data_IF_243866466905
#
_entry.id   IF_243866466905
#
_cell.length_a   1.000
_cell.length_b   1.000
_cell.length_c   1.000
_cell.angle_alpha   90.00
_cell.angle_beta   90.00
_cell.angle_gamma   90.00
#
_symmetry.space_group_name_H-M   'P 1'
#
loop_
_entity.id
_entity.type
_entity.pdbx_description
1 polymer ?
#
# COMPACT_ATOMS: atom_id res chain seq x y z
N UNK A 1 -35.76 10.15 6.48
CA UNK A 1 -34.62 11.06 6.94
C UNK A 1 -33.05 10.00 6.77
N UNK A 2 -32.19 10.44 5.69
CA UNK A 2 -31.06 10.11 4.86
C UNK A 2 -30.36 9.99 5.75
N UNK A 3 -29.69 9.05 6.57
CA UNK A 3 -28.41 9.07 7.33
C UNK A 3 -27.25 9.12 6.21
N UNK A 4 -26.22 10.51 6.99
CA UNK A 4 -25.06 10.69 5.87
C UNK A 4 -24.69 9.54 6.45
N UNK A 5 -23.91 8.72 5.07
CA UNK A 5 -23.15 7.72 4.77
C UNK A 5 -21.97 8.34 5.67
N UNK A 6 -21.48 7.54 7.09
CA UNK A 6 -20.38 7.25 7.39
C UNK A 6 -19.24 7.46 6.48
N UNK A 7 -18.74 7.95 5.79
CA UNK A 7 -17.65 7.65 4.66
C UNK A 7 -16.92 7.27 6.20
N UNK A 8 -17.08 5.47 6.42
CA UNK A 8 -15.55 4.89 6.81
C UNK A 8 -14.10 4.37 5.62
N UNK A 9 -14.36 5.43 5.39
CA UNK A 9 -12.98 5.80 4.92
C UNK A 9 -12.05 6.51 5.23
N UNK A 10 -10.63 5.72 5.48
CA UNK A 10 -9.72 6.47 6.56
C UNK A 10 -9.49 7.81 5.74
N UNK A 11 -9.00 8.80 6.63
CA UNK A 11 -8.39 10.42 6.33
C UNK A 11 -7.60 10.26 5.03
N UNK A 12 -6.53 9.17 4.93
CA UNK A 12 -5.78 9.58 4.13
C UNK A 12 -6.30 8.97 2.38
N UNK A 13 -7.20 8.10 2.20
CA UNK A 13 -7.98 7.59 1.31
C UNK A 13 -8.26 8.59 0.23
N UNK A 14 -8.54 9.88 0.26
CA UNK A 14 -9.11 11.13 -0.18
C UNK A 14 -8.06 12.12 -1.01
N UNK A 15 -6.66 11.40 -1.15
CA UNK A 15 -5.76 12.37 -1.83
C UNK A 15 -5.34 12.39 -3.33
N UNK A 16 -4.80 13.32 -4.06
CA UNK A 16 -4.71 12.83 -5.45
C UNK A 16 -3.90 11.80 -6.14
N UNK A 17 -2.98 11.39 -4.86
CA UNK A 17 -2.16 10.30 -5.57
C UNK A 17 -2.69 9.35 -5.74
N UNK A 18 -2.25 8.01 -6.45
CA UNK A 18 -3.04 6.91 -7.19
C UNK A 18 -1.73 6.20 -6.61
N UNK A 19 -2.35 4.88 -5.93
CA UNK A 19 -1.59 4.09 -6.22
C UNK A 19 -1.21 2.65 -7.23
N UNK A 20 -0.15 2.72 -8.18
CA UNK A 20 0.17 1.78 -9.05
C UNK A 20 -0.20 0.32 -9.08
N UNK A 21 -0.46 -0.26 -7.80
CA UNK A 21 -0.95 -1.39 -7.54
C UNK A 21 -2.44 -1.49 -7.46
N UNK A 22 -3.02 -0.67 -6.95
CA UNK A 22 -4.21 -1.30 -6.37
C UNK A 22 -5.71 -0.08 -7.56
N UNK A 23 -5.06 1.05 -7.62
CA UNK A 23 -5.13 2.36 -8.35
C UNK A 23 -5.88 3.38 -7.18
N UNK A 24 -6.01 2.62 -5.91
CA UNK A 24 -6.51 3.16 -5.24
C UNK A 24 -5.79 4.68 -4.81
N UNK A 25 -6.53 5.71 -4.04
CA UNK A 25 -6.20 7.02 -4.22
C UNK A 25 -5.55 7.14 -2.74
N UNK A 26 -4.70 7.89 -2.53
CA UNK A 26 -3.90 8.02 -0.99
C UNK A 26 -3.26 9.83 -0.75
N UNK A 27 -3.43 10.01 -0.12
CA UNK A 27 -2.44 11.67 0.15
C UNK A 27 -1.08 11.16 0.29
N UNK A 28 -0.32 12.26 -0.47
CA UNK A 28 1.02 12.15 -0.70
C UNK A 28 2.20 12.01 0.68
N UNK A 29 1.42 12.73 1.97
CA UNK A 29 2.11 12.68 3.08
C UNK A 29 2.10 11.00 3.12
N UNK A 30 1.03 10.14 2.88
CA UNK A 30 1.10 8.27 3.15
C UNK A 30 1.73 8.02 2.07
N UNK A 31 2.49 8.15 1.53
CA UNK A 31 3.21 7.97 0.41
C UNK A 31 4.41 6.99 0.96
N UNK A 32 4.31 5.42 0.58
CA UNK A 32 5.29 4.84 1.38
C UNK A 32 6.30 4.22 -0.12
N UNK A 33 7.35 4.49 -0.54
CA UNK A 33 8.26 3.74 -1.59
C UNK A 33 8.92 2.57 -1.15
N UNK A 34 9.35 1.82 -2.20
CA UNK A 34 9.83 0.27 -2.73
C UNK A 34 11.27 0.41 -1.76
N UNK A 35 11.81 -0.01 -1.26
CA UNK A 35 13.60 -0.14 -0.77
C UNK A 35 14.17 -0.63 -1.97
N UNK A 36 13.54 -1.38 -3.13
CA UNK A 36 14.30 -2.19 -4.31
C UNK A 36 13.89 -1.22 -5.19
N UNK A 37 12.98 -1.11 -5.92
CA UNK A 37 12.48 -0.46 -7.33
C UNK A 37 12.00 1.38 -6.99
N UNK A 38 12.51 1.82 -5.88
CA UNK A 38 11.69 3.00 -5.62
C UNK A 38 10.52 3.77 -6.05
N UNK A 39 9.59 2.25 -6.12
CA UNK A 39 8.14 2.67 -6.95
C UNK A 39 7.29 3.08 -5.68
N UNK A 40 6.51 4.44 -6.09
CA UNK A 40 5.35 4.60 -4.41
C UNK A 40 4.35 3.65 -4.63
N UNK A 41 3.72 3.55 -3.39
CA UNK A 41 2.37 3.15 -2.68
C UNK A 41 1.88 3.88 -2.16
N UNK A 42 0.87 3.77 -1.82
CA UNK A 42 -0.47 3.31 -0.89
C UNK A 42 -0.02 2.57 0.69
N UNK A 43 -0.32 2.94 1.61
CA UNK A 43 -0.11 1.94 2.92
C UNK A 43 -0.79 0.91 2.89
N UNK A 44 -1.72 0.40 2.35
CA UNK A 44 -2.58 -0.83 2.25
C UNK A 44 -1.53 -1.85 0.99
N UNK A 45 -0.86 -1.03 0.09
CA UNK A 45 0.10 -2.24 -0.78
C UNK A 45 1.09 -2.45 -0.48
N UNK A 46 1.70 -1.77 0.92
CA UNK A 46 2.87 -1.78 1.10
C UNK A 46 2.78 -3.56 1.91
N UNK A 47 4.10 -4.29 1.52
CA UNK A 47 4.27 -5.56 2.01
C UNK A 47 5.64 -4.94 2.85
N UNK A 48 5.25 -4.92 4.29
CA UNK A 48 6.41 -4.97 5.24
C UNK A 48 6.89 -6.36 5.46
N UNK A 49 8.43 -6.73 4.99
CA UNK A 49 9.10 -8.06 5.80
C UNK A 49 9.36 -7.83 7.33
N UNK A 50 8.91 -8.34 8.25
CA UNK A 50 9.01 -8.31 9.50
C UNK A 50 10.75 -8.47 9.44
N UNK A 51 11.15 -9.63 9.19
CA UNK A 51 12.65 -10.42 9.42
C UNK A 51 13.72 -9.23 9.41
N UNK A 52 13.60 -7.84 7.92
CA UNK A 52 14.88 -7.02 7.74
C UNK A 52 13.58 -5.48 7.83
N UNK A 53 12.78 -5.43 8.06
CA UNK A 53 11.93 -4.29 8.45
C UNK A 53 11.66 -3.46 6.87
N UNK A 54 12.09 -3.95 5.88
CA UNK A 54 11.70 -3.55 5.01
C UNK A 54 10.35 -3.08 4.35
N UNK A 55 10.28 -2.44 3.89
CA UNK A 55 9.10 -2.30 2.89
C UNK A 55 9.04 -2.45 1.63
N UNK A 56 8.13 -3.11 0.92
CA UNK A 56 8.66 -3.46 -0.21
C UNK A 56 6.88 -3.64 -0.96
N UNK A 57 7.60 -3.08 -2.47
CA UNK A 57 6.10 -3.34 -3.51
C UNK A 57 5.44 -4.95 -3.03
N UNK A 58 4.18 -5.37 -3.89
CA UNK A 58 3.74 -6.55 -4.31
C UNK A 58 4.92 -7.68 -4.96
N UNK A 59 5.22 -6.70 -5.89
CA UNK A 59 6.31 -7.24 -6.86
C UNK A 59 7.62 -7.67 -6.31
N UNK A 60 8.43 -6.82 -5.44
CA UNK A 60 9.40 -6.86 -5.04
C UNK A 60 9.52 -7.60 -3.91
N UNK A 61 8.36 -8.09 -2.86
CA UNK A 61 8.39 -9.13 -2.12
C UNK A 61 8.61 -10.01 -2.45
N UNK A 62 10.00 -10.63 -1.41
CA UNK A 62 10.69 -12.13 -1.59
C UNK A 62 9.90 -12.87 -1.45
N UNK A 63 8.66 -13.42 -2.54
CA UNK A 63 8.04 -14.26 -2.30
C UNK A 63 8.31 -15.50 -1.51
N UNK A 64 7.70 -15.82 -0.61
CA UNK A 64 7.91 -16.74 0.38
C UNK A 64 8.22 -18.17 -0.46
N UNK A 65 9.30 -19.17 -0.80
CA UNK A 65 9.42 -20.44 -1.48
C UNK A 65 8.52 -20.98 -0.46
N UNK A 66 7.44 -21.00 -0.33
CA UNK A 66 5.81 -22.40 -0.25
C UNK A 66 5.57 -22.57 -1.46
N UNK A 67 6.40 -23.73 -1.77
CA UNK A 67 5.95 -25.18 -3.40
C UNK A 67 6.56 -24.50 -4.14
N UNK A 68 7.18 -25.85 -4.15
CA UNK A 68 6.81 -27.10 -4.33
C UNK A 68 8.19 -28.40 -4.54
N UNK A 69 8.54 -29.23 -3.83
CA UNK A 69 9.16 -30.22 -3.76
C UNK A 69 8.88 -31.56 -3.16
#
# INVERSE_FOLDING_TARGET
MAQPARDDHPWWTGGEERCAFCLGRYVHEMEIRCLHCDRPMCPLCVVTVSARRERLCPECEPSSPGGEG
#
